data_IF_895589479474
#
_entry.id   IF_895589479474
#
_cell.length_a   1.000
_cell.length_b   1.000
_cell.length_c   1.000
_cell.angle_alpha   90.00
_cell.angle_beta   90.00
_cell.angle_gamma   90.00
#
_symmetry.space_group_name_H-M   'P 1'
#
loop_
_entity.id
_entity.type
_entity.pdbx_description
1 polymer ?
#
# COMPACT_ATOMS: atom_id res chain seq x y z
N UNK A 1 -19.85 8.36 -0.14
CA UNK A 1 -19.00 7.33 -1.00
C UNK A 1 -18.01 6.40 0.07
N UNK A 2 -18.27 5.05 -0.37
CA UNK A 2 -17.24 4.28 0.66
C UNK A 2 -16.47 3.83 -0.03
N UNK A 3 -14.81 4.65 0.36
CA UNK A 3 -13.95 3.26 -0.61
C UNK A 3 -13.07 1.98 0.03
N UNK A 4 -12.44 1.05 -0.34
CA UNK A 4 -11.47 0.44 0.47
C UNK A 4 -10.32 0.61 0.17
N UNK A 5 -9.49 0.89 1.05
CA UNK A 5 -8.45 1.76 1.30
C UNK A 5 -7.12 1.50 2.44
N UNK A 6 -6.11 0.74 1.48
CA UNK A 6 -5.34 0.38 2.96
C UNK A 6 -4.23 2.20 3.42
N UNK A 7 -4.08 2.10 4.63
CA UNK A 7 -3.44 3.23 5.27
C UNK A 7 -2.63 4.12 4.40
N UNK A 8 -1.43 3.15 3.47
CA UNK A 8 -0.97 4.03 2.75
C UNK A 8 -1.22 4.48 1.71
N UNK A 9 -2.56 4.14 0.84
CA UNK A 9 -3.11 4.78 -0.03
C UNK A 9 -3.63 5.86 0.50
N UNK A 10 -4.75 5.62 1.20
CA UNK A 10 -5.03 6.93 2.30
C UNK A 10 -3.79 8.22 1.86
N UNK A 11 -2.80 7.80 2.89
CA UNK A 11 -2.32 9.07 2.86
C UNK A 11 -1.48 9.75 1.83
N UNK A 12 -1.68 9.05 0.22
CA UNK A 12 -1.20 9.52 -0.67
C UNK A 12 -2.25 10.21 -1.12
N UNK A 13 -3.78 9.51 -1.58
CA UNK A 13 -4.34 9.73 -2.30
C UNK A 13 -5.48 11.28 -1.24
N UNK A 14 -5.65 10.82 -0.33
CA UNK A 14 -6.76 12.00 0.65
C UNK A 14 -5.91 13.04 0.92
N UNK A 15 -5.12 13.61 0.96
CA UNK A 15 -4.02 14.62 0.82
C UNK A 15 -4.49 15.58 -0.33
N UNK A 16 -4.75 14.90 -1.51
CA UNK A 16 -5.26 15.68 -2.75
C UNK A 16 -6.73 15.82 -3.21
N UNK A 17 -7.07 14.34 -2.63
CA UNK A 17 -8.47 14.35 -3.01
C UNK A 17 -8.97 15.12 -2.26
N UNK A 18 -9.14 15.05 -0.74
CA UNK A 18 -10.41 15.35 0.11
C UNK A 18 -10.36 17.39 0.26
N UNK A 19 -9.11 17.65 0.12
CA UNK A 19 -9.23 19.20 -0.10
C UNK A 19 -9.79 19.57 -1.56
N UNK A 20 -9.73 19.16 -2.39
CA UNK A 20 -10.41 19.11 -3.68
C UNK A 20 -11.99 19.03 -3.48
N UNK A 21 -12.34 17.91 -3.16
CA UNK A 21 -13.77 17.68 -2.77
C UNK A 21 -14.73 18.69 -1.78
N UNK A 22 -13.97 18.88 -0.54
CA UNK A 22 -14.62 20.27 0.56
C UNK A 22 -14.88 21.38 -0.09
N UNK A 23 -14.03 21.90 -1.37
CA UNK A 23 -14.09 22.60 -2.21
C UNK A 23 -15.15 22.86 -3.38
N UNK A 24 -15.21 21.95 -4.17
CA UNK A 24 -16.05 21.65 -5.22
C UNK A 24 -17.33 21.01 -4.98
N UNK A 25 -17.38 20.27 -4.06
CA UNK A 25 -18.76 18.89 -4.20
C UNK A 25 -18.85 18.80 -2.36
N UNK A 26 -19.25 20.09 -1.71
CA UNK A 26 -19.03 19.86 -0.65
C UNK A 26 -20.19 18.65 0.46
N UNK A 27 -21.36 18.55 -0.42
CA UNK A 27 -22.09 17.16 -0.07
C UNK A 27 -22.00 15.99 -0.10
N UNK A 28 -20.64 15.83 -0.59
CA UNK A 28 -20.04 14.40 -0.74
C UNK A 28 -19.31 13.87 0.65
N UNK A 29 -19.81 12.88 1.35
CA UNK A 29 -18.89 12.45 2.33
C UNK A 29 -18.13 11.35 1.82
N UNK A 30 -17.09 11.21 2.01
CA UNK A 30 -15.92 10.07 1.62
C UNK A 30 -16.13 9.39 2.92
N UNK A 31 -16.01 8.04 3.03
CA UNK A 31 -15.61 7.40 4.25
C UNK A 31 -14.84 5.75 3.62
N UNK A 32 -13.85 5.82 4.29
CA UNK A 32 -12.88 4.98 3.54
C UNK A 32 -12.44 3.64 4.95
N UNK A 33 -12.14 2.22 4.62
CA UNK A 33 -12.54 1.32 5.42
C UNK A 33 -10.83 0.11 4.86
N UNK A 34 -10.10 -0.23 5.52
CA UNK A 34 -9.31 -1.73 4.83
C UNK A 34 -10.44 -2.67 4.67
N UNK A 35 -9.90 -3.13 3.70
CA UNK A 35 -10.52 -4.62 3.45
C UNK A 35 -9.44 -5.59 2.85
N UNK A 36 -9.99 -6.92 3.12
CA UNK A 36 -9.10 -7.96 2.92
C UNK A 36 -9.63 -8.30 1.64
N UNK A 37 -8.40 -9.14 0.93
CA UNK A 37 -8.83 -10.04 -0.61
C UNK A 37 -9.95 -10.47 -0.30
N UNK A 38 -10.18 -11.68 0.61
CA UNK A 38 -11.50 -12.52 0.47
C UNK A 38 -13.05 -11.22 0.16
N UNK A 39 -12.78 -10.35 1.23
CA UNK A 39 -14.01 -9.63 1.15
C UNK A 39 -14.08 -8.37 0.36
N UNK A 40 -13.16 -8.05 -0.80
CA UNK A 40 -13.25 -7.17 -1.57
C UNK A 40 -14.46 -7.37 -2.84
N UNK A 41 -14.62 -8.54 -3.18
CA UNK A 41 -15.94 -8.49 -4.17
C UNK A 41 -17.29 -8.65 -3.53
N UNK A 42 -17.48 -9.16 -2.14
CA UNK A 42 -18.51 -9.27 -1.73
C UNK A 42 -19.00 -8.16 -1.26
N UNK A 43 -18.10 -6.70 -0.52
CA UNK A 43 -18.67 -5.60 -0.54
C UNK A 43 -18.41 -5.03 -1.45
N UNK A 44 -18.02 -5.23 -2.59
CA UNK A 44 -18.74 -4.15 -4.01
C UNK A 44 -19.68 -4.98 -4.18
N UNK A 45 -20.30 -5.81 -4.38
CA UNK A 45 -21.36 -6.71 -4.90
C UNK A 45 -22.68 -6.52 -3.93
N UNK A 46 -22.22 -6.09 -2.64
CA UNK A 46 -23.43 -5.27 -1.19
C UNK A 46 -23.69 -4.00 -1.76
N UNK A 47 -22.56 -3.06 -1.91
CA UNK A 47 -22.45 -2.00 -1.89
C UNK A 47 -22.20 -1.35 -0.79
N UNK A 48 -21.45 -2.33 -0.06
CA UNK A 48 -20.94 -1.28 1.83
C UNK A 48 -19.55 -0.93 0.63
N UNK A 49 -19.31 -0.96 0.13
CA UNK A 49 -18.18 -0.08 -0.72
C UNK A 49 -18.45 0.09 -2.25
N UNK A 50 -18.22 1.30 -2.78
CA UNK A 50 -18.25 2.08 -4.02
C UNK A 50 -16.86 1.63 -5.16
N UNK A 51 -16.09 2.12 -4.14
CA UNK A 51 -14.65 1.83 -5.25
C UNK A 51 -13.35 1.10 -3.86
N UNK A 52 -12.46 -0.03 -4.53
CA UNK A 52 -11.65 -0.52 -4.21
C UNK A 52 -10.61 -0.16 -4.97
N UNK A 53 -9.42 0.29 -3.99
CA UNK A 53 -7.60 0.03 -4.69
C UNK A 53 -6.87 -0.85 -3.83
N UNK A 54 -6.26 -1.74 -4.57
CA UNK A 54 -5.99 -2.53 -3.77
C UNK A 54 -4.81 -3.60 -4.89
N UNK A 55 -3.77 -3.93 -4.66
CA UNK A 55 -2.88 -4.40 -5.14
C UNK A 55 -3.48 -5.46 -6.55
N UNK A 56 -3.07 -5.61 -7.69
CA UNK A 56 -3.92 -6.83 -8.53
C UNK A 56 -4.15 -7.95 -7.92
N UNK A 57 -5.34 -8.14 -7.90
CA UNK A 57 -5.96 -9.85 -7.50
C UNK A 57 -6.89 -10.34 -8.22
N UNK A 58 -6.75 -11.64 -8.50
CA UNK A 58 -8.11 -12.47 -9.12
C UNK A 58 -9.33 -11.87 -8.46
N UNK A 59 -10.17 -11.72 -9.33
CA UNK A 59 -11.93 -11.05 -9.17
C UNK A 59 -12.76 -12.15 -10.07
N UNK A 60 -13.50 -12.06 -9.40
CA UNK A 60 -15.08 -12.32 -10.00
C UNK A 60 -15.32 -11.95 -11.67
N UNK A 61 -15.70 -12.06 -12.58
CA UNK A 61 -16.42 -11.25 -14.00
C UNK A 61 -17.32 -9.74 -13.94
N UNK A 62 -17.73 -10.19 -12.51
CA UNK A 62 -18.83 -9.05 -11.76
C UNK A 62 -18.06 -8.17 -11.44
N UNK A 63 -16.69 -7.96 -11.06
CA UNK A 63 -15.73 -6.97 -10.33
C UNK A 63 -14.86 -6.29 -12.33
N UNK A 64 -15.14 -4.98 -12.49
CA UNK A 64 -14.37 -4.52 -13.13
C UNK A 64 -12.93 -3.84 -12.28
N UNK A 65 -12.00 -4.05 -13.39
CA UNK A 65 -10.84 -3.19 -12.62
C UNK A 65 -9.88 -2.52 -13.77
N UNK A 66 -9.06 -1.44 -13.19
CA UNK A 66 -8.82 -0.47 -13.57
C UNK A 66 -7.21 -0.45 -13.18
N UNK A 67 -6.08 -0.37 -13.90
CA UNK A 67 -4.70 0.02 -13.93
C UNK A 67 -4.73 1.43 -13.33
N UNK A 68 -4.23 1.60 -12.17
CA UNK A 68 -3.81 2.82 -11.45
C UNK A 68 -2.00 3.02 -11.82
N UNK A 69 -1.13 2.35 -11.21
CA UNK A 69 -0.10 2.68 -10.98
C UNK A 69 1.02 1.37 -10.70
N UNK A 70 2.29 1.11 -10.63
CA UNK A 70 2.84 0.43 -10.05
C UNK A 70 3.56 0.70 -9.22
N UNK A 71 3.66 0.00 -7.49
CA UNK A 71 4.10 0.08 -6.45
C UNK A 71 5.73 -0.98 -6.29
N UNK A 72 6.27 -0.16 -6.25
CA UNK A 72 8.12 -0.58 -5.76
C UNK A 72 8.18 -0.65 -4.39
N UNK A 73 9.60 -1.73 -3.73
CA UNK A 73 9.68 -1.42 -2.23
C UNK A 73 10.81 -0.96 -2.16
N UNK A 74 11.21 -0.33 -0.92
CA UNK A 74 11.85 0.06 -0.51
C UNK A 74 12.67 -0.84 1.14
N UNK A 75 14.30 -0.56 1.53
CA UNK A 75 14.05 -1.17 2.59
C UNK A 75 14.37 0.03 3.67
N UNK A 76 13.40 0.34 4.74
CA UNK A 76 14.02 1.62 6.03
C UNK A 76 14.48 1.04 7.18
N UNK A 77 15.18 1.52 7.63
CA UNK A 77 15.85 1.55 8.76
C UNK A 77 16.29 3.02 9.51
N UNK A 78 17.03 2.67 10.89
CA UNK A 78 17.43 3.61 11.51
C UNK A 78 18.93 4.03 10.77
N UNK A 79 19.20 5.33 11.24
CA UNK A 79 20.82 5.51 10.05
C UNK A 79 21.99 5.07 11.14
N UNK A 80 21.52 4.20 12.17
CA UNK A 80 22.53 3.76 13.14
C UNK A 80 22.61 1.88 12.75
N UNK A 81 21.40 1.74 11.98
CA UNK A 81 21.37 -0.12 11.97
C UNK A 81 22.43 -0.08 10.88
N UNK A 82 22.90 -1.38 11.40
CA UNK A 82 24.93 -1.87 10.88
C UNK A 82 24.33 -2.56 9.28
N UNK A 83 23.13 -2.53 8.98
CA UNK A 83 23.02 -2.27 7.60
C UNK A 83 23.34 -1.47 6.27
N UNK A 84 23.54 -0.55 6.87
CA UNK A 84 23.36 0.85 6.40
C UNK A 84 24.57 0.24 6.15
N UNK A 85 25.66 0.39 6.43
CA UNK A 85 27.40 -0.07 6.33
C UNK A 85 27.27 -0.91 4.92
N UNK A 86 26.44 -2.12 5.07
CA UNK A 86 26.84 -3.45 4.06
C UNK A 86 25.17 -3.87 3.40
N UNK A 87 24.21 -2.96 2.62
CA UNK A 87 23.07 -3.62 2.24
C UNK A 87 23.28 -4.36 1.90
N UNK A 88 23.26 -5.66 1.31
CA UNK A 88 22.88 -6.82 0.89
C UNK A 88 22.13 -8.23 1.43
N UNK A 89 21.87 -8.53 0.00
CA UNK A 89 21.03 -10.15 0.51
C UNK A 89 21.32 -10.57 1.68
N UNK A 90 22.49 -10.59 2.12
CA UNK A 90 22.92 -11.85 3.40
C UNK A 90 22.71 -10.70 4.61
N UNK A 91 23.38 -9.62 4.46
CA UNK A 91 22.83 -8.55 6.00
C UNK A 91 21.39 -8.35 5.83
N UNK A 92 20.35 -8.27 4.85
CA UNK A 92 19.15 -8.26 5.12
C UNK A 92 18.37 -9.36 5.46
N UNK A 93 18.53 -10.93 5.26
CA UNK A 93 18.42 -12.03 5.40
C UNK A 93 18.68 -12.59 6.73
N UNK A 94 19.72 -11.86 7.55
CA UNK A 94 19.98 -12.36 9.08
C UNK A 94 19.92 -11.00 9.67
N UNK A 95 19.24 -9.90 9.36
CA UNK A 95 18.35 -9.26 10.30
C UNK A 95 16.97 -9.07 10.45
N UNK A 96 16.67 -8.79 12.11
CA UNK A 96 15.53 -8.78 12.56
C UNK A 96 14.61 -7.76 11.48
N UNK A 97 13.10 -8.03 11.34
CA UNK A 97 12.72 -7.20 10.56
C UNK A 97 10.94 -7.01 11.33
N UNK A 98 10.76 -5.81 10.85
CA UNK A 98 9.18 -5.79 11.33
C UNK A 98 8.50 -5.64 9.87
N UNK A 99 7.37 -6.71 9.76
CA UNK A 99 6.58 -6.72 9.09
C UNK A 99 4.87 -6.12 9.36
N UNK A 100 4.39 -5.27 8.15
CA UNK A 100 3.24 -4.62 8.02
C UNK A 100 2.45 -5.29 7.43
N UNK A 101 1.61 -6.35 7.98
CA UNK A 101 0.26 -7.02 7.36
C UNK A 101 -0.72 -7.48 8.03
N UNK A 102 -1.90 -7.71 7.04
CA UNK A 102 -3.38 -8.03 7.67
C UNK A 102 -3.07 -9.16 8.29
N UNK A 103 -3.91 -9.70 9.26
CA UNK A 103 -3.34 -10.88 9.75
C UNK A 103 -3.59 -12.29 9.32
N UNK A 104 -4.38 -11.78 7.96
CA UNK A 104 -4.98 -12.97 6.49
C UNK A 104 -4.24 -12.96 4.93
N UNK A 105 -3.53 -11.92 5.45
CA UNK A 105 -2.30 -11.61 3.97
C UNK A 105 -1.44 -12.78 3.85
N UNK A 106 -1.65 -13.95 3.35
CA UNK A 106 -1.16 -15.07 3.09
C UNK A 106 0.15 -14.81 2.14
N UNK A 107 0.00 -14.11 1.06
CA UNK A 107 1.56 -13.49 0.27
C UNK A 107 2.15 -12.38 0.33
N UNK A 108 3.22 -12.90 1.11
CA UNK A 108 3.80 -11.09 1.04
C UNK A 108 5.27 -11.28 -0.48
N UNK A 109 4.85 -10.18 -1.36
CA UNK A 109 5.56 -10.14 -2.42
C UNK A 109 7.12 -10.58 -2.60
N UNK A 110 7.39 -9.85 -1.01
CA UNK A 110 9.05 -9.50 -0.62
C UNK A 110 9.39 -11.54 -0.26
N UNK A 111 8.83 -11.88 0.22
CA UNK A 111 8.92 -13.24 0.78
C UNK A 111 8.83 -14.56 -0.39
N UNK A 112 8.08 -14.00 -1.33
CA UNK A 112 8.18 -14.62 -2.48
C UNK A 112 9.75 -14.86 -3.12
N UNK A 113 9.85 -13.28 -3.62
CA UNK A 113 11.26 -12.94 -3.84
C UNK A 113 12.17 -13.63 -3.12
N UNK A 114 12.47 -13.97 -1.66
CA UNK A 114 13.43 -13.98 -1.58
C UNK A 114 13.28 -15.54 -1.33
N UNK A 115 12.31 -16.48 -0.88
CA UNK A 115 12.33 -18.16 -1.38
C UNK A 115 13.07 -18.10 -2.59
N UNK A 116 12.97 -17.57 -3.36
CA UNK A 116 13.73 -17.51 -4.94
C UNK A 116 15.14 -17.83 -4.90
N UNK A 117 15.96 -17.07 -3.50
CA UNK A 117 17.29 -17.51 -3.21
C UNK A 117 17.26 -18.44 -1.69
N UNK A 118 16.17 -19.80 -1.71
CA UNK A 118 15.96 -19.97 -0.85
C UNK A 118 16.45 -19.43 1.12
N UNK A 119 16.05 -18.31 0.83
CA UNK A 119 15.94 -17.32 2.20
C UNK A 119 14.69 -17.16 2.74
N UNK A 120 14.72 -16.38 3.67
CA UNK A 120 13.66 -15.58 4.25
C UNK A 120 14.12 -14.45 5.66
N UNK A 121 13.02 -13.50 5.77
CA UNK A 121 13.18 -12.84 6.63
C UNK A 121 12.77 -13.16 8.27
N UNK A 122 13.55 -12.78 9.66
CA UNK A 122 13.44 -12.88 10.73
C UNK A 122 12.48 -12.22 10.97
N UNK A 123 11.33 -12.20 11.64
CA UNK A 123 10.58 -11.54 11.31
C UNK A 123 9.82 -10.79 13.11
N UNK A 124 10.76 -9.64 13.56
CA UNK A 124 10.81 -9.73 15.03
C UNK A 124 9.09 -8.97 15.87
N UNK A 125 8.65 -8.05 14.69
CA UNK A 125 7.83 -7.38 14.79
C UNK A 125 6.53 -7.27 13.86
N UNK A 126 5.69 -7.85 14.03
CA UNK A 126 4.35 -7.69 13.03
C UNK A 126 3.10 -6.65 13.32
N UNK A 127 2.44 -5.66 12.98
CA UNK A 127 1.90 -4.57 13.07
C UNK A 127 0.86 -4.30 11.85
N UNK A 128 -0.21 -3.66 11.75
CA UNK A 128 -1.03 -3.48 10.74
C UNK A 128 -0.86 -2.25 9.80
N UNK A 129 -0.34 -1.24 10.63
CA UNK A 129 0.01 0.31 10.38
C UNK A 129 1.89 0.59 9.90
N UNK A 130 1.99 0.93 8.89
CA UNK A 130 2.91 1.47 8.67
C UNK A 130 3.66 2.42 9.51
N UNK A 131 2.91 3.33 9.99
CA UNK A 131 3.21 4.77 10.64
C UNK A 131 3.84 4.12 12.10
N UNK A 132 2.92 3.08 12.85
CA UNK A 132 3.74 2.22 13.77
C UNK A 132 4.90 1.82 13.12
N UNK A 133 5.23 0.87 12.88
CA UNK A 133 5.96 0.34 12.06
C UNK A 133 7.46 1.25 11.76
N UNK A 134 7.41 2.24 10.91
CA UNK A 134 8.17 2.93 10.82
C UNK A 134 8.79 3.53 12.26
N UNK A 135 7.82 4.20 12.93
CA UNK A 135 8.29 4.58 14.39
C UNK A 135 9.25 3.78 15.26
N UNK A 136 8.74 2.56 15.37
CA UNK A 136 9.61 1.51 15.85
C UNK A 136 10.83 1.22 15.25
N UNK A 137 11.27 1.36 13.73
CA UNK A 137 12.53 0.98 13.49
C UNK A 137 13.11 2.16 13.07
N UNK A 138 12.58 3.61 13.10
CA UNK A 138 13.80 4.48 13.35
C UNK A 138 14.71 4.29 14.57
N UNK A 139 14.00 3.21 15.81
CA UNK A 139 14.69 3.82 17.20
C UNK A 139 15.27 2.33 17.87
N UNK A 140 15.41 1.59 16.93
CA UNK A 140 15.89 0.07 17.37
C UNK A 140 16.64 -0.30 15.56
N UNK A 141 17.40 -1.65 16.15
CA UNK A 141 17.83 -2.39 14.79
C UNK A 141 17.21 -3.11 14.33
N UNK A 142 16.02 -2.94 13.79
CA UNK A 142 14.90 -3.13 12.51
C UNK A 142 15.17 -3.13 11.40
N UNK A 143 14.78 -3.71 10.54
CA UNK A 143 14.67 -3.41 9.01
C UNK A 143 13.25 -3.52 8.63
N UNK A 144 12.50 -2.76 8.02
CA UNK A 144 11.20 -2.29 7.32
C UNK A 144 11.12 -2.40 5.36
N UNK A 145 10.65 -3.41 4.72
CA UNK A 145 10.07 -3.43 3.75
C UNK A 145 8.91 -2.70 3.73
N UNK A 146 8.79 -1.92 2.96
CA UNK A 146 7.58 -0.97 2.26
C UNK A 146 7.94 -0.19 1.39
N UNK A 147 6.41 0.04 1.06
CA UNK A 147 6.12 0.70 -0.50
C UNK A 147 6.87 2.16 -1.00
N UNK A 148 7.96 2.26 -1.80
CA UNK A 148 8.77 3.51 -1.86
C UNK A 148 8.38 5.02 -1.75
N UNK A 149 6.65 5.05 -2.42
CA UNK A 149 6.50 6.44 -2.39
C UNK A 149 5.71 6.57 -1.00
N UNK A 150 5.40 5.73 0.05
CA UNK A 150 4.88 5.77 1.26
C UNK A 150 6.28 6.06 1.95
N UNK A 151 7.69 5.54 1.79
CA UNK A 151 8.66 5.36 2.90
C UNK A 151 8.85 6.90 2.79
N UNK A 152 9.26 7.31 1.31
CA UNK A 152 9.62 8.95 1.08
C UNK A 152 8.76 9.73 1.88
N UNK A 153 7.76 9.76 2.12
CA UNK A 153 6.52 10.97 3.48
C UNK A 153 7.41 10.71 4.82
N UNK A 154 7.74 9.60 5.04
CA UNK A 154 8.29 9.49 6.27
C UNK A 154 9.54 10.20 6.78
N UNK A 155 10.36 10.38 5.61
CA UNK A 155 11.87 10.89 5.65
C UNK A 155 12.03 12.23 6.61
N UNK A 156 11.24 13.19 6.17
CA UNK A 156 10.79 14.48 6.62
C UNK A 156 10.27 14.08 7.93
N UNK A 157 9.97 13.26 8.68
CA UNK A 157 9.54 13.14 9.93
C UNK A 157 10.40 12.33 11.07
N UNK A 158 10.82 11.20 10.58
CA UNK A 158 11.40 10.50 11.57
C UNK A 158 12.64 10.23 10.66
N UNK A 159 13.72 9.91 11.65
CA UNK A 159 15.36 9.78 11.48
C UNK A 159 15.83 8.50 10.76
N UNK A 160 15.30 8.18 9.71
CA UNK A 160 15.26 7.04 8.83
C UNK A 160 16.50 7.15 7.59
N UNK A 161 17.28 6.22 7.60
CA UNK A 161 17.56 5.65 5.93
C UNK A 161 16.61 4.82 4.81
N UNK A 162 16.54 4.90 3.95
CA UNK A 162 15.75 4.54 3.07
C UNK A 162 16.56 4.22 2.09
N UNK A 163 16.99 2.95 1.62
CA UNK A 163 17.64 1.64 1.23
C UNK A 163 17.35 1.20 -0.36
N UNK A 164 17.63 0.70 -1.28
CA UNK A 164 16.72 -0.19 -2.42
C UNK A 164 16.88 -1.49 -1.91
N UNK A 165 16.04 -2.55 -2.61
CA UNK A 165 16.14 -4.24 -1.93
C UNK A 165 17.48 -4.20 -2.56
N UNK A 166 18.10 -5.65 -2.20
CA UNK A 166 19.26 -5.86 -2.43
C UNK A 166 19.03 -7.00 -3.28
N UNK A 167 17.49 -7.36 -3.64
CA UNK A 167 17.11 -8.52 -4.95
C UNK A 167 16.17 -7.92 -5.45
N UNK A 168 15.83 -8.88 -6.62
CA UNK A 168 15.16 -7.96 -7.68
C UNK A 168 13.51 -8.46 -7.36
N UNK A 169 12.78 -7.48 -6.58
CA UNK A 169 10.88 -8.00 -6.31
C UNK A 169 10.49 -7.13 -7.53
N UNK A 170 9.39 -8.05 -8.16
CA UNK A 170 8.31 -7.35 -8.94
C UNK A 170 7.58 -6.56 -8.69
N UNK A 171 7.69 -5.16 -8.99
CA UNK A 171 6.58 -4.30 -9.43
C UNK A 171 5.61 -4.36 -9.10
N UNK A 172 4.62 -3.96 -7.45
CA UNK A 172 3.30 -4.54 -7.23
C UNK A 172 2.38 -3.96 -8.32
N UNK A 173 1.02 -4.34 -9.05
CA UNK A 173 0.53 -3.57 -10.05
C UNK A 173 -0.67 -2.97 -9.02
N UNK A 174 -1.05 -2.10 -9.15
CA UNK A 174 -1.85 -1.28 -8.44
C UNK A 174 -3.53 -0.77 -8.95
N UNK A 175 -4.42 -1.47 -8.50
CA UNK A 175 -5.84 -1.31 -9.53
C UNK A 175 -6.71 -0.63 -8.64
N UNK A 176 -7.71 0.05 -9.39
CA UNK A 176 -8.69 0.21 -9.07
C UNK A 176 -9.88 -0.63 -9.15
N UNK A 177 -11.03 -1.27 -8.65
CA UNK A 177 -12.13 -2.52 -8.48
C UNK A 177 -13.51 -1.41 -8.06
N UNK A 178 -14.50 -1.54 -9.34
CA UNK A 178 -15.92 -1.71 -8.72
C UNK A 178 -16.53 -2.66 -9.15
N UNK A 179 -18.08 -2.82 -9.03
CA UNK A 179 -18.92 -3.88 -9.22
C UNK A 179 -19.66 -3.47 -10.24
N UNK A 180 -19.85 -4.47 -11.73
CA UNK A 180 -20.45 -4.13 -12.96
C UNK A 180 -21.56 -3.10 -12.35
N UNK A 181 -22.30 -3.53 -11.96
CA UNK A 181 -23.86 -2.41 -11.67
C UNK A 181 -23.37 -1.03 -11.48
N UNK A 182 -22.46 -0.75 -11.27
CA UNK A 182 -22.09 0.69 -11.18
C UNK A 182 -21.05 1.15 -12.47
N UNK A 183 -20.92 0.56 -13.42
CA UNK A 183 -20.53 0.68 -14.20
C UNK A 183 -21.32 2.33 -15.09
N UNK A 184 -22.61 2.15 -14.76
CA UNK A 184 -23.03 3.62 -15.41
C UNK A 184 -23.32 4.60 -14.14
N UNK A 185 -23.30 4.03 -12.81
CA UNK A 185 -23.73 5.16 -11.78
C UNK A 185 -22.72 6.35 -11.64
N UNK A 186 -23.21 7.73 -11.99
CA UNK A 186 -23.38 8.66 -12.70
C UNK A 186 -21.85 9.35 -10.85
N UNK A 187 -22.19 8.85 -9.73
CA UNK A 187 -21.29 9.32 -8.39
C UNK A 187 -20.34 8.38 -8.36
N UNK A 188 -20.40 6.95 -8.79
CA UNK A 188 -19.30 6.06 -8.70
C UNK A 188 -18.42 6.56 -10.19
N UNK A 189 -19.03 6.82 -11.33
CA UNK A 189 -18.01 6.77 -12.44
C UNK A 189 -17.21 8.06 -12.12
N UNK A 190 -17.98 9.51 -11.49
CA UNK A 190 -17.37 10.38 -11.40
C UNK A 190 -16.34 10.25 -10.45
N UNK A 191 -16.30 9.96 -9.39
CA UNK A 191 -15.72 9.38 -8.67
C UNK A 191 -14.21 8.75 -9.07
N UNK A 192 -14.33 7.61 -9.70
CA UNK A 192 -13.28 7.10 -10.56
C UNK A 192 -12.35 7.99 -11.17
N UNK A 193 -13.08 9.04 -11.79
CA UNK A 193 -12.38 9.77 -12.72
C UNK A 193 -11.60 10.74 -11.68
N UNK A 194 -11.90 11.19 -10.62
CA UNK A 194 -11.36 12.36 -9.65
C UNK A 194 -10.10 11.00 -8.71
N UNK A 195 -10.55 9.70 -8.62
CA UNK A 195 -9.66 8.94 -8.48
C UNK A 195 -7.91 8.63 -9.43
N UNK A 196 -8.74 8.68 -10.90
CA UNK A 196 -7.24 8.90 -11.71
C UNK A 196 -7.03 10.38 -11.80
N UNK A 197 -7.48 11.49 -11.68
CA UNK A 197 -6.84 12.35 -11.93
C UNK A 197 -6.09 12.30 -11.03
N UNK A 198 -6.17 11.84 -9.37
CA UNK A 198 -5.08 12.61 -8.57
C UNK A 198 -4.47 11.60 -8.46
N UNK A 199 -4.40 10.15 -8.76
CA UNK A 199 -3.25 9.54 -9.39
C UNK A 199 -2.30 10.74 -10.13
N UNK A 200 -2.66 10.66 -11.41
CA UNK A 200 -1.77 11.62 -12.56
C UNK A 200 -1.30 12.35 -11.63
N UNK A 201 -1.80 13.56 -11.13
CA UNK A 201 -1.29 14.62 -10.57
C UNK A 201 -0.19 14.07 -9.28
N UNK A 202 -0.16 12.78 -8.97
CA UNK A 202 0.98 12.45 -8.08
C UNK A 202 2.07 11.85 -8.15
N UNK A 203 1.83 11.56 -10.05
CA UNK A 203 3.07 11.01 -11.30
C UNK A 203 2.97 9.21 -10.83
N UNK A 204 1.77 9.17 -10.83
CA UNK A 204 1.04 7.93 -10.54
C UNK A 204 0.91 7.01 -11.75
#
# INVERSE_FOLDING_TARGET
VNLGLRDVLESIFFPVLIPELVKHTPNITVNSRQVTWPELAPALAAKELDIVIDALVPTSRDIRSQFICEETFVVVCAPSNSYVDNPCIKSYSVAQHALVSLKDSKLDTVDLALAQHNLHRNIALQCEHYFAAVNVVSQCDLLLTMPTRFAQQFSNKFDIEILPLPFDVPPLPVHMYWHKHADEDLVNVWMRDRLLDVASKLGL
#
